data_IF_758313234739
#
_entry.id   IF_758313234739
#
_cell.length_a   1.000
_cell.length_b   1.000
_cell.length_c   1.000
_cell.angle_alpha   90.00
_cell.angle_beta   90.00
_cell.angle_gamma   90.00
#
_symmetry.space_group_name_H-M   'P 1'
#
loop_
_entity.id
_entity.type
_entity.pdbx_description
1 polymer ?
#
# COMPACT_ATOMS: atom_id res chain seq x y z
N UNK A 1 66.56 -39.11 9.41
CA UNK A 1 65.92 -37.95 8.97
C UNK A 1 65.03 -38.97 7.25
N UNK A 2 64.48 -39.54 7.15
CA UNK A 2 64.29 -40.24 5.82
C UNK A 2 63.29 -39.58 4.95
N UNK A 3 63.81 -38.37 4.06
CA UNK A 3 62.52 -38.18 3.24
C UNK A 3 61.90 -39.07 2.09
N UNK A 4 60.77 -39.61 3.15
CA UNK A 4 60.24 -40.33 2.11
C UNK A 4 59.51 -39.00 1.46
N UNK A 5 60.04 -39.22 -0.41
CA UNK A 5 59.85 -38.19 -1.38
C UNK A 5 57.83 -38.62 -1.64
N UNK A 6 57.55 -38.10 -2.50
CA UNK A 6 56.34 -37.62 -2.50
C UNK A 6 55.63 -39.30 -2.69
N UNK A 7 54.74 -39.41 -2.13
CA UNK A 7 54.28 -40.71 -1.73
C UNK A 7 52.94 -40.74 -3.05
N UNK A 8 52.88 -41.36 -4.54
CA UNK A 8 52.07 -40.89 -5.21
C UNK A 8 50.27 -41.62 -5.06
N UNK A 9 50.90 -42.83 -4.01
CA UNK A 9 49.77 -43.00 -3.31
C UNK A 9 49.20 -42.04 -2.23
N UNK A 10 49.38 -41.47 -2.09
CA UNK A 10 48.89 -40.27 -1.17
C UNK A 10 48.14 -39.35 -1.72
N UNK A 11 48.91 -38.77 -3.17
CA UNK A 11 47.57 -38.37 -4.52
C UNK A 11 47.07 -38.91 -5.31
N UNK A 12 46.97 -40.19 -5.08
CA UNK A 12 45.91 -40.88 -5.76
C UNK A 12 44.45 -41.40 -4.86
N UNK A 13 44.80 -41.25 -3.58
CA UNK A 13 43.67 -40.91 -2.44
C UNK A 13 42.64 -39.60 -2.41
N UNK A 14 43.97 -38.97 -2.56
CA UNK A 14 43.43 -37.38 -2.44
C UNK A 14 42.48 -36.99 -3.88
N UNK A 15 43.16 -37.44 -4.99
CA UNK A 15 42.85 -37.59 -6.33
C UNK A 15 40.87 -38.30 -5.92
N UNK A 16 40.89 -39.25 -5.44
CA UNK A 16 39.84 -40.10 -5.53
C UNK A 16 38.61 -39.40 -4.61
N UNK A 17 39.10 -38.58 -3.31
CA UNK A 17 38.21 -38.02 -2.49
C UNK A 17 37.92 -37.42 -3.08
N UNK A 18 38.66 -36.16 -3.87
CA UNK A 18 38.30 -35.09 -4.68
C UNK A 18 36.87 -35.54 -5.78
N UNK A 19 37.65 -36.72 -6.44
CA UNK A 19 36.12 -37.10 -7.43
C UNK A 19 35.08 -37.45 -6.75
N UNK A 20 35.28 -38.42 -5.44
CA UNK A 20 33.99 -38.80 -5.18
C UNK A 20 33.14 -37.16 -4.56
N UNK A 21 34.19 -36.17 -3.82
CA UNK A 21 33.26 -35.00 -3.40
C UNK A 21 32.67 -34.36 -4.55
N UNK A 22 33.19 -34.31 -6.07
CA UNK A 22 32.54 -33.90 -6.90
C UNK A 22 31.49 -34.03 -7.14
N UNK A 23 31.13 -35.89 -7.27
CA UNK A 23 29.85 -36.75 -7.80
C UNK A 23 29.07 -36.11 -6.38
N UNK A 24 29.05 -35.87 -5.28
CA UNK A 24 28.44 -35.99 -4.16
C UNK A 24 28.13 -34.52 -4.57
N UNK A 25 29.04 -33.30 -4.86
CA UNK A 25 28.36 -32.04 -4.54
C UNK A 25 27.22 -31.56 -5.78
N UNK A 26 27.74 -32.80 -7.08
CA UNK A 26 26.87 -32.76 -8.61
C UNK A 26 25.35 -33.28 -7.93
N UNK A 27 25.33 -34.40 -6.95
CA UNK A 27 24.07 -35.24 -6.43
C UNK A 27 23.46 -34.23 -5.81
N UNK A 28 24.18 -33.51 -4.49
CA UNK A 28 23.57 -32.94 -3.87
C UNK A 28 23.06 -31.26 -4.35
N UNK A 29 23.27 -30.70 -5.59
CA UNK A 29 22.48 -29.99 -6.29
C UNK A 29 21.11 -30.42 -6.88
N UNK A 30 21.60 -31.35 -7.55
CA UNK A 30 20.59 -32.17 -8.09
C UNK A 30 18.97 -32.18 -7.14
N UNK A 31 19.53 -32.82 -5.96
CA UNK A 31 18.21 -32.96 -5.28
C UNK A 31 17.75 -31.47 -4.27
N UNK A 32 18.70 -30.58 -4.04
CA UNK A 32 18.27 -29.32 -4.08
C UNK A 32 17.74 -28.74 -5.07
N UNK A 33 17.51 -28.50 -6.52
CA UNK A 33 16.88 -28.46 -7.45
C UNK A 33 15.58 -28.74 -7.22
N UNK A 34 15.24 -30.61 -7.37
CA UNK A 34 14.40 -31.63 -7.12
C UNK A 34 13.54 -31.00 -5.67
N UNK A 35 13.90 -30.83 -4.82
CA UNK A 35 13.46 -30.05 -4.01
C UNK A 35 12.57 -28.58 -3.44
N UNK A 36 13.24 -28.07 -4.10
CA UNK A 36 12.82 -26.40 -4.85
C UNK A 36 11.36 -26.64 -5.82
N UNK A 37 11.75 -27.52 -7.16
CA UNK A 37 10.65 -28.00 -7.56
C UNK A 37 9.12 -28.54 -6.96
N UNK A 38 9.55 -29.77 -5.92
CA UNK A 38 8.48 -30.34 -5.41
C UNK A 38 8.13 -29.39 -4.27
N UNK A 39 8.57 -28.32 -3.65
CA UNK A 39 8.75 -27.21 -2.72
C UNK A 39 6.86 -26.38 -3.03
N UNK A 40 7.80 -25.84 -4.99
CA UNK A 40 6.60 -24.77 -6.10
C UNK A 40 5.77 -26.07 -6.50
N UNK A 41 5.87 -27.03 -6.41
CA UNK A 41 4.60 -27.54 -6.46
C UNK A 41 3.65 -27.83 -5.18
N UNK A 42 4.18 -28.11 -4.29
CA UNK A 42 3.05 -27.72 -2.63
C UNK A 42 2.38 -26.84 -2.85
N UNK A 43 3.29 -25.74 -2.92
CA UNK A 43 2.85 -24.28 -3.34
C UNK A 43 1.28 -24.07 -4.50
N UNK A 44 1.92 -24.81 -5.38
CA UNK A 44 0.92 -24.37 -6.27
C UNK A 44 -0.51 -25.26 -6.16
N UNK A 45 -0.17 -26.51 -5.29
CA UNK A 45 -1.61 -27.21 -5.21
C UNK A 45 -2.19 -26.60 -3.85
N UNK A 46 -1.69 -25.90 -2.86
CA UNK A 46 -2.07 -24.89 -2.29
C UNK A 46 -2.97 -23.97 -2.59
N UNK A 47 -2.37 -23.19 -3.61
CA UNK A 47 -2.72 -22.07 -4.36
C UNK A 47 -4.09 -22.20 -4.73
N UNK A 48 -4.32 -23.35 -6.15
CA UNK A 48 -5.35 -24.11 -6.47
C UNK A 48 -6.55 -24.37 -5.24
N UNK A 49 -5.84 -25.47 -4.30
CA UNK A 49 -7.17 -25.69 -2.97
C UNK A 49 -7.63 -24.30 -2.79
N UNK A 50 -6.85 -23.16 -2.13
CA UNK A 50 -7.55 -21.82 -1.70
C UNK A 50 -8.52 -21.43 -2.74
N UNK A 51 -8.07 -21.23 -4.24
CA UNK A 51 -8.74 -20.69 -5.32
C UNK A 51 -9.92 -21.66 -5.43
N UNK A 52 -10.04 -23.09 -5.59
CA UNK A 52 -11.37 -24.13 -5.34
C UNK A 52 -12.33 -23.87 -4.28
N UNK A 53 -11.86 -23.26 -3.11
CA UNK A 53 -12.64 -23.06 -1.86
C UNK A 53 -13.35 -21.83 -2.05
N UNK A 54 -12.64 -20.78 -2.53
CA UNK A 54 -13.44 -19.44 -2.95
C UNK A 54 -14.48 -19.53 -3.91
N UNK A 55 -13.82 -20.65 -4.99
CA UNK A 55 -15.19 -20.43 -6.05
C UNK A 55 -16.48 -21.84 -5.64
N UNK A 56 -16.04 -22.18 -4.32
CA UNK A 56 -16.98 -22.64 -3.73
C UNK A 56 -17.70 -22.35 -3.37
N UNK A 57 -17.38 -20.95 -2.13
CA UNK A 57 -17.69 -20.45 -1.43
C UNK A 57 -18.96 -19.31 -2.30
N UNK A 58 -17.99 -18.63 -3.53
CA UNK A 58 -19.15 -18.04 -5.01
C UNK A 58 -20.28 -18.80 -5.08
N UNK A 59 -20.09 -20.38 -5.71
CA UNK A 59 -21.26 -21.03 -6.01
C UNK A 59 -22.24 -21.19 -5.13
N UNK A 60 -22.34 -21.47 -3.54
CA UNK A 60 -23.04 -21.64 -2.38
C UNK A 60 -23.72 -20.09 -2.63
N UNK A 61 -22.83 -18.74 -2.54
CA UNK A 61 -23.41 -17.27 -2.31
C UNK A 61 -24.65 -17.60 -3.68
N UNK A 62 -23.86 -17.34 -4.86
CA UNK A 62 -25.02 -17.62 -5.73
C UNK A 62 -26.28 -18.20 -5.58
N UNK A 63 -26.37 -19.57 -5.10
CA UNK A 63 -27.56 -20.50 -4.96
C UNK A 63 -28.18 -19.79 -4.17
N UNK A 64 -27.46 -18.81 -2.97
CA UNK A 64 -28.34 -17.94 -2.02
C UNK A 64 -29.22 -16.38 -2.55
N UNK A 65 -28.04 -15.59 -3.36
CA UNK A 65 -28.57 -15.17 -4.27
C UNK A 65 -29.90 -15.43 -5.00
N UNK A 66 -30.11 -16.86 -5.48
CA UNK A 66 -31.34 -16.60 -6.76
C UNK A 66 -32.47 -16.92 -5.50
N UNK A 67 -32.36 -17.70 -4.07
CA UNK A 67 -33.64 -17.49 -3.49
C UNK A 67 -34.35 -15.99 -3.52
N UNK A 68 -33.23 -14.93 -3.26
CA UNK A 68 -33.93 -13.61 -2.84
C UNK A 68 -33.89 -12.77 -4.17
N UNK A 69 -33.52 -13.26 -5.30
CA UNK A 69 -34.25 -12.22 -6.61
C UNK A 69 -35.27 -11.48 -6.51
N UNK A 70 -36.52 -12.12 -6.23
CA UNK A 70 -37.50 -11.79 -6.17
C UNK A 70 -37.79 -10.98 -4.88
N UNK A 71 -37.33 -11.08 -3.30
CA UNK A 71 -37.54 -10.34 -2.71
C UNK A 71 -36.82 -8.84 -2.41
N UNK A 72 -35.52 -9.02 -3.55
CA UNK A 72 -34.40 -8.10 -2.80
C UNK A 72 -33.34 -7.82 -4.29
N UNK A 73 -34.50 -7.83 -5.25
CA UNK A 73 -33.28 -7.51 -6.73
C UNK A 73 -32.25 -6.58 -6.41
N UNK A 74 -33.03 -5.43 -5.94
CA UNK A 74 -31.80 -4.55 -6.20
C UNK A 74 -30.51 -5.14 -5.23
N UNK A 75 -30.46 -5.71 -4.15
CA UNK A 75 -29.44 -6.32 -3.59
C UNK A 75 -28.91 -7.47 -4.60
N UNK A 76 -29.35 -8.42 -4.75
CA UNK A 76 -29.12 -9.31 -5.66
C UNK A 76 -28.53 -8.78 -7.12
N UNK A 77 -28.58 -7.68 -7.82
CA UNK A 77 -27.98 -7.29 -8.39
C UNK A 77 -26.68 -6.35 -8.10
N UNK A 78 -26.78 -5.88 -7.15
CA UNK A 78 -25.52 -5.44 -6.48
C UNK A 78 -24.47 -6.71 -6.20
N UNK A 79 -25.16 -7.50 -5.48
CA UNK A 79 -23.78 -8.57 -4.85
C UNK A 79 -23.57 -9.45 -5.79
N UNK A 80 -23.97 -9.57 -6.99
CA UNK A 80 -23.59 -10.55 -8.39
C UNK A 80 -22.64 -9.45 -9.00
N UNK A 81 -22.58 -7.90 -9.11
CA UNK A 81 -21.82 -7.29 -9.81
C UNK A 81 -20.08 -7.57 -8.53
N UNK A 82 -20.44 -6.85 -7.41
CA UNK A 82 -19.75 -7.38 -6.92
C UNK A 82 -18.74 -8.73 -6.79
N UNK A 83 -18.78 -9.75 -6.99
CA UNK A 83 -18.69 -10.71 -7.19
C UNK A 83 -17.73 -11.06 -8.39
N UNK A 84 -18.37 -10.25 -9.60
CA UNK A 84 -18.02 -10.32 -10.82
C UNK A 84 -16.60 -9.76 -10.54
N UNK A 85 -16.32 -8.34 -9.88
CA UNK A 85 -15.44 -7.69 -9.90
C UNK A 85 -14.46 -8.56 -9.05
N UNK A 86 -14.51 -8.98 -8.33
CA UNK A 86 -13.96 -10.05 -7.28
C UNK A 86 -13.46 -11.49 -8.14
N UNK A 87 -14.06 -11.92 -9.07
CA UNK A 87 -13.59 -12.95 -9.94
C UNK A 87 -12.34 -12.10 -10.72
N UNK A 88 -12.14 -10.97 -11.44
CA UNK A 88 -11.88 -10.64 -12.59
C UNK A 88 -10.17 -9.89 -11.88
N UNK A 89 -10.60 -9.09 -9.94
CA UNK A 89 -9.69 -8.86 -9.29
C UNK A 89 -8.78 -10.28 -8.64
N UNK A 90 -8.80 -11.26 -8.85
CA UNK A 90 -8.27 -12.37 -8.32
C UNK A 90 -7.62 -12.68 -8.97
N UNK A 91 -8.29 -12.47 -10.35
CA UNK A 91 -7.67 -13.33 -11.64
C UNK A 91 -7.98 -14.88 -11.77
N UNK A 92 -8.77 -15.43 -11.42
CA UNK A 92 -9.52 -16.69 -11.24
C UNK A 92 -10.29 -17.09 -12.87
N UNK A 93 -9.43 -17.50 -13.77
CA UNK A 93 -9.66 -17.62 -15.21
C UNK A 93 -9.62 -19.46 -15.30
N UNK A 94 -10.20 -20.35 -15.83
CA UNK A 94 -10.24 -21.28 -16.19
C UNK A 94 -9.03 -22.09 -16.62
N UNK A 95 -8.24 -21.32 -17.12
CA UNK A 95 -6.37 -21.25 -17.24
C UNK A 95 -5.60 -21.70 -16.21
N UNK A 96 -6.24 -21.06 -14.92
CA UNK A 96 -5.87 -21.39 -13.42
C UNK A 96 -5.28 -22.56 -12.81
N UNK A 97 -6.33 -23.53 -13.52
CA UNK A 97 -6.64 -24.79 -12.74
C UNK A 97 -5.88 -25.88 -13.80
N UNK A 98 -5.36 -26.79 -12.67
CA UNK A 98 -5.10 -27.69 -13.60
C UNK A 98 -5.94 -28.67 -14.38
N UNK A 99 -7.01 -29.68 -13.49
CA UNK A 99 -7.55 -30.28 -13.52
C UNK A 99 -9.09 -30.04 -14.39
N UNK A 100 -9.77 -30.84 -15.19
CA UNK A 100 -10.86 -30.41 -16.28
C UNK A 100 -11.64 -29.65 -15.73
N UNK A 101 -12.28 -30.76 -14.26
CA UNK A 101 -13.21 -30.81 -14.09
C UNK A 101 -13.82 -28.90 -13.14
N UNK A 102 -12.26 -28.77 -12.60
CA UNK A 102 -12.28 -27.19 -11.81
C UNK A 102 -12.74 -25.95 -13.12
N UNK A 103 -12.05 -26.31 -13.96
CA UNK A 103 -11.89 -25.27 -15.27
C UNK A 103 -14.00 -25.04 -15.57
N UNK A 104 -14.09 -26.19 -15.72
CA UNK A 104 -15.78 -26.06 -16.16
C UNK A 104 -16.71 -25.61 -14.99
N UNK A 105 -15.96 -26.03 -13.73
CA UNK A 105 -16.97 -25.13 -12.75
C UNK A 105 -16.72 -23.85 -12.79
N UNK A 106 -15.58 -23.42 -12.74
CA UNK A 106 -15.06 -22.01 -13.00
C UNK A 106 -16.21 -21.18 -14.16
N UNK A 107 -16.48 -21.64 -15.40
CA UNK A 107 -16.87 -21.37 -16.02
C UNK A 107 -18.49 -21.54 -15.90
N UNK A 108 -19.07 -22.80 -15.23
CA UNK A 108 -20.38 -22.76 -14.98
C UNK A 108 -20.87 -21.79 -13.71
N UNK A 109 -20.12 -21.35 -12.95
CA UNK A 109 -20.14 -20.31 -11.86
C UNK A 109 -20.41 -19.46 -11.89
N UNK A 110 -19.31 -18.48 -13.32
CA UNK A 110 -19.38 -17.35 -13.88
C UNK A 110 -20.23 -17.08 -14.66
N UNK A 111 -21.25 -17.74 -15.31
CA UNK A 111 -22.71 -18.11 -15.88
C UNK A 111 -23.40 -17.93 -15.33
N UNK A 112 -23.43 -18.34 -14.03
CA UNK A 112 -25.03 -18.42 -13.53
C UNK A 112 -24.36 -17.37 -12.75
N UNK A 113 -23.62 -16.65 -11.92
CA UNK A 113 -23.04 -15.05 -11.57
C UNK A 113 -24.00 -14.13 -13.21
N UNK A 114 -23.29 -14.10 -14.21
CA UNK A 114 -23.73 -13.51 -15.33
C UNK A 114 -25.38 -13.47 -15.76
N UNK A 115 -25.79 -14.37 -15.07
CA UNK A 115 -27.57 -15.38 -15.52
C UNK A 115 -28.56 -14.20 -14.57
N UNK A 116 -27.87 -14.35 -13.23
CA UNK A 116 -28.42 -13.93 -11.81
C UNK A 116 -28.42 -12.41 -12.06
N UNK A 117 -27.59 -11.75 -12.04
CA UNK A 117 -26.95 -10.30 -12.99
C UNK A 117 -28.32 -9.88 -13.84
N UNK A 118 -28.19 -10.77 -14.45
CA UNK A 118 -29.18 -10.00 -15.94
C UNK A 118 -30.53 -10.62 -15.46
N UNK A 119 -30.94 -10.94 -14.62
CA UNK A 119 -32.11 -11.28 -14.04
C UNK A 119 -32.36 -10.63 -13.25
N UNK A 120 -31.82 -10.22 -12.13
CA UNK A 120 -32.09 -9.11 -11.28
C UNK A 120 -32.12 -7.86 -11.91
N UNK A 121 -31.62 -7.46 -13.06
CA UNK A 121 -31.27 -6.66 -13.64
C UNK A 121 -32.89 -6.21 -14.54
N UNK A 122 -33.43 -6.91 -14.69
CA UNK A 122 -34.86 -7.20 -15.40
C UNK A 122 -36.26 -7.10 -14.93
N UNK A 123 -35.52 -6.93 -13.10
CA UNK A 123 -36.53 -7.02 -11.93
C UNK A 123 -36.15 -5.38 -11.09
N UNK A 124 -35.34 -4.59 -11.76
CA UNK A 124 -34.95 -3.16 -11.85
C UNK A 124 -35.84 -2.43 -12.70
N UNK A 125 -36.16 -1.30 -12.63
CA UNK A 125 -36.14 -0.25 -13.50
C UNK A 125 -34.95 0.35 -14.40
N UNK A 126 -34.94 0.83 -15.48
CA UNK A 126 -33.98 0.74 -15.88
C UNK A 126 -32.84 2.68 -15.21
N UNK A 127 -33.83 3.44 -14.92
CA UNK A 127 -33.25 4.19 -13.89
C UNK A 127 -32.23 3.74 -12.38
N UNK A 128 -32.85 2.84 -11.88
CA UNK A 128 -32.24 2.14 -11.02
C UNK A 128 -31.05 1.72 -11.52
N UNK A 129 -31.14 0.65 -12.18
CA UNK A 129 -30.15 0.05 -12.78
C UNK A 129 -29.33 1.29 -13.20
N UNK A 130 -29.67 2.07 -13.86
CA UNK A 130 -28.71 3.39 -14.42
C UNK A 130 -27.69 3.74 -13.06
N UNK A 131 -28.38 3.53 -11.69
CA UNK A 131 -28.12 4.62 -10.79
C UNK A 131 -26.91 3.20 -9.98
N UNK A 132 -27.68 1.98 -10.18
CA UNK A 132 -26.50 1.16 -9.39
C UNK A 132 -25.42 1.23 -9.70
N UNK A 133 -25.02 1.18 -11.44
CA UNK A 133 -24.23 1.12 -12.10
C UNK A 133 -23.37 2.22 -11.96
N UNK A 134 -23.62 3.42 -12.05
CA UNK A 134 -22.92 4.80 -11.47
C UNK A 134 -22.47 4.82 -9.95
N UNK A 135 -23.26 4.08 -9.20
CA UNK A 135 -22.54 3.57 -8.22
C UNK A 135 -21.59 2.43 -7.37
N UNK A 136 -21.63 1.28 -8.24
CA UNK A 136 -20.64 0.51 -8.23
C UNK A 136 -18.99 0.77 -9.45
N UNK A 137 -19.63 1.85 -9.90
CA UNK A 137 -18.28 2.03 -10.84
C UNK A 137 -17.68 3.58 -9.40
N UNK A 138 -18.16 3.97 -8.79
CA UNK A 138 -17.83 4.74 -8.11
C UNK A 138 -17.26 3.96 -6.76
N UNK A 139 -17.52 3.00 -6.20
CA UNK A 139 -16.99 2.27 -5.38
C UNK A 139 -15.56 1.10 -5.45
N UNK A 140 -15.78 0.99 -6.84
CA UNK A 140 -14.39 0.67 -7.30
C UNK A 140 -12.59 1.75 -7.24
N UNK A 141 -13.05 2.98 -7.20
CA UNK A 141 -12.67 4.34 -7.27
C UNK A 141 -13.24 4.70 -5.56
N UNK A 142 -13.10 4.42 -4.40
CA UNK A 142 -13.36 4.87 -3.67
C UNK A 142 -12.19 5.58 -2.90
N UNK A 143 -11.27 5.18 -3.57
CA UNK A 143 -9.66 5.11 -2.92
C UNK A 143 -9.24 6.02 -3.53
N UNK A 144 -9.46 6.92 -4.74
CA UNK A 144 -9.03 7.60 -5.79
C UNK A 144 -10.24 8.73 -4.83
N UNK A 145 -11.11 9.12 -4.74
CA UNK A 145 -12.13 9.92 -4.07
C UNK A 145 -12.00 10.06 -2.70
N UNK A 146 -11.53 9.25 -2.07
CA UNK A 146 -11.07 9.68 -0.79
C UNK A 146 -9.17 10.59 -0.59
N UNK A 147 -9.12 9.94 -1.71
CA UNK A 147 -7.41 11.23 -2.15
C UNK A 147 -7.78 11.98 -2.74
N UNK A 148 -8.80 12.70 -3.18
CA UNK A 148 -9.47 13.76 -4.19
C UNK A 148 -9.73 14.80 -3.29
N UNK A 149 -10.71 14.63 -1.86
CA UNK A 149 -11.04 14.46 -0.92
C UNK A 149 -9.83 14.73 -0.05
N UNK A 150 -8.84 14.40 0.27
CA UNK A 150 -7.89 14.76 1.18
C UNK A 150 -7.31 15.64 0.63
N UNK A 151 -6.61 15.60 -0.53
CA UNK A 151 -5.87 16.76 -1.73
C UNK A 151 -6.49 18.00 -1.62
N UNK A 152 -7.73 18.10 -1.43
CA UNK A 152 -8.94 19.34 -1.26
C UNK A 152 -8.69 19.69 -0.14
N UNK A 153 -9.50 18.89 0.92
CA UNK A 153 -8.55 19.98 2.23
C UNK A 153 -7.23 20.26 2.31
N UNK A 154 -6.56 19.37 1.83
CA UNK A 154 -4.78 19.79 2.21
C UNK A 154 -4.58 20.88 1.45
N UNK A 155 -5.29 21.44 0.19
CA UNK A 155 -4.86 22.70 -0.69
C UNK A 155 -6.04 23.68 0.58
N UNK A 156 -6.76 23.72 0.80
CA UNK A 156 -7.58 24.64 1.18
C UNK A 156 -6.83 24.71 2.70
N UNK A 157 -6.36 24.11 3.54
CA UNK A 157 -5.93 24.66 4.82
C UNK A 157 -4.27 24.61 4.94
N UNK A 158 -3.44 24.79 3.47
CA UNK A 158 -2.40 24.87 3.43
C UNK A 158 -1.77 26.56 3.31
N UNK A 159 -2.79 27.33 3.21
CA UNK A 159 -2.63 28.89 3.10
C UNK A 159 -3.06 29.54 4.54
N UNK A 160 -3.46 28.90 5.06
CA UNK A 160 -3.62 29.55 6.86
C UNK A 160 -2.54 28.66 7.63
N UNK A 161 -1.90 27.52 7.42
CA UNK A 161 -0.78 27.07 7.59
C UNK A 161 0.76 28.03 7.53
N UNK A 162 0.59 28.33 6.43
CA UNK A 162 1.97 29.16 5.55
C UNK A 162 1.73 30.30 6.21
N UNK A 163 0.39 30.89 6.30
CA UNK A 163 0.20 32.54 6.98
C UNK A 163 0.59 32.10 8.34
N UNK A 164 0.51 31.06 9.23
CA UNK A 164 0.84 30.78 10.67
C UNK A 164 2.15 30.99 10.91
N UNK A 165 2.88 29.89 9.75
CA UNK A 165 4.02 29.36 10.01
C UNK A 165 4.90 30.90 9.41
N UNK A 166 3.96 31.66 8.87
CA UNK A 166 4.81 33.26 8.53
C UNK A 166 4.85 33.90 9.50
N UNK A 167 3.77 34.29 10.64
CA UNK A 167 3.26 34.86 11.53
C UNK A 167 4.68 34.58 13.16
N UNK A 168 4.58 33.02 13.38
CA UNK A 168 5.53 32.28 14.10
C UNK A 168 6.99 32.81 13.57
N UNK A 169 7.42 33.11 12.30
CA UNK A 169 8.62 33.09 12.29
C UNK A 169 9.04 34.42 12.05
N UNK A 170 8.12 36.05 11.92
CA UNK A 170 8.41 36.70 12.66
C UNK A 170 8.49 37.12 14.06
N UNK A 171 7.56 36.48 14.58
CA UNK A 171 7.89 36.86 16.05
C UNK A 171 8.97 36.36 16.55
N UNK A 172 9.30 35.03 15.70
CA UNK A 172 11.09 34.74 15.90
C UNK A 172 11.72 35.76 15.97
N UNK A 173 11.69 36.19 14.60
CA UNK A 173 12.36 37.20 14.12
C UNK A 173 12.50 38.84 14.71
N UNK A 174 10.88 39.13 15.36
CA UNK A 174 11.13 40.67 16.42
C UNK A 174 11.97 40.02 17.75
N UNK A 175 11.71 38.88 18.32
CA UNK A 175 12.38 38.62 19.22
C UNK A 175 14.08 38.40 19.15
N UNK A 176 14.59 38.34 18.22
CA UNK A 176 16.28 37.99 17.88
C UNK A 176 16.15 39.34 17.57
N UNK A 177 15.54 40.55 17.01
CA UNK A 177 15.59 41.99 16.99
C UNK A 177 16.30 42.33 18.31
N UNK A 178 15.19 42.32 18.66
CA UNK A 178 15.12 42.87 20.76
C UNK A 178 16.01 42.46 21.41
N UNK A 179 16.42 41.35 21.33
CA UNK A 179 17.56 40.40 22.29
C UNK A 179 19.08 40.85 21.42
N UNK A 180 19.02 41.39 20.18
CA UNK A 180 20.61 41.49 19.52
C UNK A 180 20.30 43.34 19.84
N UNK A 181 19.29 43.79 20.32
CA UNK A 181 19.31 45.40 20.70
C UNK A 181 19.55 45.35 22.09
N UNK A 182 19.45 44.35 22.82
CA UNK A 182 19.89 43.98 24.67
C UNK A 182 20.60 43.47 24.96
N UNK A 183 21.59 42.75 24.13
CA UNK A 183 22.82 42.09 23.83
C UNK A 183 23.77 43.35 23.67
N UNK A 184 23.76 44.36 22.36
CA UNK A 184 24.34 45.39 22.43
C UNK A 184 24.49 46.51 23.37
N UNK A 185 23.33 46.36 23.94
CA UNK A 185 22.59 46.92 25.39
C UNK A 185 23.68 47.24 26.52
N UNK A 186 23.33 45.87 26.76
CA UNK A 186 24.03 44.91 27.58
C UNK A 186 25.68 44.48 27.94
N UNK A 187 26.40 44.56 26.44
CA UNK A 187 27.50 44.75 26.70
C UNK A 187 28.37 46.70 26.38
N UNK A 188 27.38 47.07 25.97
CA UNK A 188 27.84 49.02 26.24
C UNK A 188 28.01 49.23 27.34
N UNK A 189 27.02 49.09 28.34
CA UNK A 189 26.93 49.47 30.03
C UNK A 189 27.93 49.24 30.56
N UNK A 190 28.22 47.62 30.67
CA UNK A 190 29.67 47.43 31.44
C UNK A 190 30.55 47.96 31.22
N UNK A 191 31.13 47.99 29.57
CA UNK A 191 32.02 48.58 29.34
C UNK A 191 32.16 49.99 29.35
N UNK A 192 31.54 50.69 29.93
CA UNK A 192 31.71 52.15 30.64
C UNK A 192 31.48 51.48 32.39
N UNK A 193 31.06 50.86 32.78
CA UNK A 193 31.09 50.70 34.43
C UNK A 193 32.06 49.91 34.66
N UNK A 194 33.19 49.28 33.88
CA UNK A 194 34.35 48.72 34.17
C UNK A 194 35.42 49.29 35.50
N UNK A 195 34.90 50.83 35.32
CA UNK A 195 36.75 51.54 36.65
C UNK A 195 35.52 50.92 37.72
N UNK A 196 34.35 50.78 37.98
CA UNK A 196 33.48 50.57 39.26
C UNK A 196 33.33 48.94 39.87
N UNK A 197 33.35 47.94 38.89
CA UNK A 197 33.02 46.65 38.52
C UNK A 197 33.85 45.85 38.57
N UNK A 198 34.94 45.40 39.51
CA UNK A 198 36.15 44.10 39.42
C UNK A 198 35.90 43.37 38.19
N UNK A 199 36.88 42.33 37.21
CA UNK A 199 36.63 41.91 36.18
C UNK A 199 35.51 40.78 36.31
N UNK A 200 35.89 39.77 37.85
CA UNK A 200 35.09 38.86 38.14
C UNK A 200 33.57 39.15 38.07
N UNK A 201 32.86 39.89 38.09
CA UNK A 201 31.25 40.11 38.26
C UNK A 201 30.96 40.49 37.09
N UNK A 202 31.67 41.34 36.17
CA UNK A 202 31.60 41.29 34.94
C UNK A 202 31.30 39.80 33.67
N UNK A 203 31.97 38.84 34.50
CA UNK A 203 31.75 37.43 33.91
C UNK A 203 31.10 36.90 33.93
N UNK A 204 30.54 36.59 34.94
CA UNK A 204 29.53 36.25 35.51
C UNK A 204 28.00 36.90 35.26
N UNK A 205 27.70 38.40 35.11
CA UNK A 205 26.36 38.96 34.25
C UNK A 205 26.60 38.01 32.85
N UNK A 206 27.86 38.42 32.06
CA UNK A 206 27.72 37.94 30.58
C UNK A 206 27.64 36.63 30.29
N UNK A 207 27.72 35.63 31.22
CA UNK A 207 27.45 33.88 31.50
C UNK A 207 25.83 33.72 31.32
N UNK A 208 25.26 34.46 32.47
CA UNK A 208 24.21 34.28 32.83
C UNK A 208 23.17 34.81 31.75
N UNK A 209 23.36 35.94 31.16
CA UNK A 209 22.92 36.67 29.80
C UNK A 209 23.20 35.82 28.82
N UNK A 210 24.28 34.64 28.40
CA UNK A 210 24.55 34.19 27.43
C UNK A 210 23.48 32.65 27.60
N UNK A 211 23.27 31.72 28.98
CA UNK A 211 22.78 30.99 29.01
C UNK A 211 20.95 30.95 29.40
N UNK A 212 20.52 32.52 29.72
CA UNK A 212 19.46 32.79 29.69
C UNK A 212 18.91 32.84 28.27
N UNK A 213 19.56 33.25 27.49
CA UNK A 213 19.51 33.70 25.60
C UNK A 213 19.21 32.51 25.47
N UNK A 214 20.06 30.90 25.30
CA UNK A 214 20.21 29.72 24.77
C UNK A 214 18.99 29.15 25.31
N UNK A 215 18.58 29.04 26.70
CA UNK A 215 17.19 28.42 27.41
C UNK A 215 15.78 29.18 26.63
N UNK A 216 16.10 30.81 26.80
CA UNK A 216 14.89 31.05 25.72
C UNK A 216 14.27 31.03 24.27
N UNK A 217 15.69 30.86 23.42
CA UNK A 217 15.40 30.23 21.87
C UNK A 217 14.85 29.40 21.48
N UNK A 218 15.21 28.26 23.12
CA UNK A 218 15.11 26.75 22.29
C UNK A 218 14.20 26.71 23.10
N UNK A 219 13.44 26.86 23.74
CA UNK A 219 12.22 26.17 24.80
C UNK A 219 10.92 26.50 24.39
N UNK A 220 10.34 27.46 23.93
CA UNK A 220 9.10 28.08 23.86
C UNK A 220 8.46 28.11 22.00
N UNK A 221 9.33 29.15 21.39
CA UNK A 221 8.66 29.46 19.70
C UNK A 221 9.29 28.07 19.13
N UNK A 222 10.04 27.05 19.57
CA UNK A 222 10.40 26.19 18.62
C UNK A 222 9.78 24.78 18.31
N UNK A 223 9.06 24.67 19.79
CA UNK A 223 7.87 23.10 19.16
C UNK A 223 6.74 23.44 18.63
N UNK A 224 5.90 24.67 18.96
CA UNK A 224 4.76 25.05 18.02
C UNK A 224 5.20 25.28 16.98
N UNK A 225 6.21 25.65 16.30
CA UNK A 225 6.83 26.20 15.14
C UNK A 225 7.34 24.84 14.20
N UNK A 226 7.70 24.23 15.24
CA UNK A 226 8.17 22.43 14.86
C UNK A 226 6.81 21.80 14.40
N UNK A 227 5.69 22.08 15.22
CA UNK A 227 4.65 21.32 14.75
C UNK A 227 3.82 21.67 13.67
N UNK A 228 3.66 22.75 13.47
CA UNK A 228 2.79 23.94 12.41
C UNK A 228 3.78 23.43 11.00
N UNK A 229 4.71 23.11 11.13
CA UNK A 229 5.99 22.78 9.80
C UNK A 229 5.47 21.71 9.75
N UNK A 230 5.76 20.66 10.58
CA UNK A 230 5.31 19.54 10.21
C UNK A 230 4.01 18.78 9.60
N UNK A 231 3.05 19.58 10.05
CA UNK A 231 1.38 19.49 9.97
C UNK A 231 1.47 19.93 7.98
N UNK A 232 2.10 20.96 7.86
CA UNK A 232 2.31 21.84 6.71
C UNK A 232 3.03 20.16 5.63
N UNK A 233 4.06 20.20 6.35
CA UNK A 233 4.94 19.18 5.08
C UNK A 233 4.03 18.24 5.35
N UNK A 234 3.26 17.26 6.14
CA UNK A 234 2.57 16.15 5.84
C UNK A 234 1.09 16.79 5.07
N UNK A 235 0.75 18.00 4.80
CA UNK A 235 -0.61 18.36 3.96
C UNK A 235 0.08 18.38 2.91
N UNK A 236 1.64 18.87 2.12
CA UNK A 236 2.19 19.16 1.38
C UNK A 236 2.13 17.61 0.81
N UNK A 237 2.19 16.55 1.48
CA UNK A 237 2.49 15.11 0.79
C UNK A 237 1.08 14.94 0.11
N UNK A 238 0.09 15.36 0.82
CA UNK A 238 -1.63 14.71 0.38
C UNK A 238 -1.46 15.93 -1.05
N UNK A 239 -0.94 16.25 -1.37
CA UNK A 239 -1.15 17.28 -2.82
C UNK A 239 -0.67 16.66 -3.60
N UNK A 240 -1.75 16.79 -4.81
CA UNK A 240 -1.73 15.81 -5.81
C UNK A 240 -0.79 16.15 -7.01
N UNK A 241 -0.21 15.65 -7.81
CA UNK A 241 -0.01 16.50 -9.63
C UNK A 241 -0.83 16.67 -9.94
N UNK A 242 -1.03 17.54 -10.23
CA UNK A 242 -1.72 18.21 -11.57
C UNK A 242 -2.87 17.21 -12.38
N UNK A 243 -1.41 16.35 -12.95
CA UNK A 243 -1.71 15.43 -14.15
C UNK A 243 -3.30 14.38 -13.37
N UNK A 244 -2.44 13.25 -12.50
CA UNK A 244 -3.15 12.62 -11.42
C UNK A 244 -4.63 13.40 -11.31
N UNK A 245 -4.45 14.98 -10.85
CA UNK A 245 -6.20 15.47 -10.35
C UNK A 245 -6.63 16.21 -11.51
N UNK A 246 -6.10 15.80 -12.93
CA UNK A 246 -7.10 15.56 -13.89
C UNK A 246 -8.36 14.89 -14.41
N UNK A 247 -7.18 13.90 -14.18
CA UNK A 247 -7.89 12.24 -14.05
C UNK A 247 -8.44 12.24 -13.27
N UNK A 248 -8.67 12.46 -11.88
CA UNK A 248 -9.79 12.50 -10.81
C UNK A 248 -11.64 13.61 -11.04
N UNK A 249 -10.68 14.42 -11.78
CA UNK A 249 -11.91 15.75 -12.16
C UNK A 249 -12.56 15.21 -13.32
N UNK A 250 -11.87 14.31 -14.51
CA UNK A 250 -12.93 13.30 -15.32
C UNK A 250 -13.83 12.59 -15.12
N UNK A 251 -13.20 11.89 -13.87
CA UNK A 251 -14.10 11.02 -13.64
C UNK A 251 -15.38 11.27 -12.63
N UNK A 252 -15.18 12.07 -11.36
CA UNK A 252 -16.04 12.54 -10.81
C UNK A 252 -16.90 13.89 -11.34
N UNK A 253 -16.22 14.83 -11.70
CA UNK A 253 -16.83 15.77 -12.42
C UNK A 253 -15.89 17.23 -11.98
N UNK A 254 -15.39 18.30 -12.62
CA UNK A 254 -14.77 19.27 -12.23
C UNK A 254 -15.86 19.95 -11.69
N UNK A 255 -15.22 20.70 -10.54
CA UNK A 255 -15.97 22.00 -10.22
C UNK A 255 -17.03 21.97 -8.59
N UNK A 256 -16.91 20.76 -7.72
CA UNK A 256 -17.40 20.03 -6.70
C UNK A 256 -16.96 20.55 -5.88
N UNK A 257 -17.72 20.98 -4.61
CA UNK A 257 -16.73 21.58 -3.40
C UNK A 257 -16.67 20.27 -2.69
N UNK A 258 -16.04 20.71 -1.96
CA UNK A 258 -15.44 18.98 -0.80
C UNK A 258 -16.60 18.54 -0.06
N UNK A 259 -17.49 19.67 0.01
CA UNK A 259 -19.19 18.67 0.93
C UNK A 259 -19.74 17.70 -0.18
N UNK A 260 -19.97 18.03 -1.41
CA UNK A 260 -20.38 17.30 -2.25
C UNK A 260 -20.00 16.19 -3.00
N UNK A 261 -18.30 16.27 -2.44
CA UNK A 261 -17.53 14.86 -2.73
C UNK A 261 -18.75 13.71 -1.52
N UNK A 262 -17.88 14.25 -0.52
CA UNK A 262 -18.56 13.71 0.91
C UNK A 262 -19.62 13.45 0.61
N UNK A 263 -20.94 13.80 0.08
CA UNK A 263 -21.97 13.38 -0.12
C UNK A 263 -21.93 12.59 -1.05
N UNK A 264 -21.68 12.53 -1.83
CA UNK A 264 -21.31 11.42 -3.09
C UNK A 264 -20.71 9.96 -2.36
N UNK A 265 -19.76 10.18 -1.66
CA UNK A 265 -18.94 8.75 -1.21
C UNK A 265 -20.08 8.24 -0.04
N UNK A 266 -20.67 9.41 0.60
CA UNK A 266 -21.37 9.01 1.78
C UNK A 266 -23.07 8.21 1.09
N UNK A 267 -23.55 8.72 0.22
CA UNK A 267 -24.78 8.11 -1.00
C UNK A 267 -24.35 6.86 -1.20
N UNK A 268 -23.27 6.82 -2.03
CA UNK A 268 -22.66 5.42 -2.17
C UNK A 268 -22.27 4.66 -1.53
N UNK A 269 -22.00 4.49 -0.19
CA UNK A 269 -22.00 3.97 0.64
C UNK A 269 -23.02 3.74 1.30
N UNK A 270 -24.05 4.69 1.30
CA UNK A 270 -25.37 4.22 2.36
C UNK A 270 -26.48 3.71 0.98
N UNK A 271 -25.78 3.22 0.05
CA UNK A 271 -26.48 2.46 -0.94
C UNK A 271 -25.91 1.41 -1.38
N UNK A 272 -24.90 1.31 -0.95
CA UNK A 272 -24.09 -0.37 -1.26
C UNK A 272 -24.54 -0.84 0.43
N UNK A 273 -24.14 -0.05 1.22
CA UNK A 273 -25.01 -0.42 2.65
C UNK A 273 -26.55 -0.88 3.25
N UNK A 274 -27.40 0.10 2.56
CA UNK A 274 -28.41 -0.68 1.70
C UNK A 274 -29.18 -1.78 1.37
N UNK A 275 -28.24 -2.28 0.06
CA UNK A 275 -28.06 -3.49 -0.39
C UNK A 275 -27.73 -4.74 0.62
N UNK A 276 -27.11 -4.24 1.50
CA UNK A 276 -26.64 -5.17 2.69
C UNK A 276 -27.21 -5.47 4.00
N UNK A 277 -28.16 -4.02 4.18
CA UNK A 277 -28.83 -3.57 5.89
C UNK A 277 -30.44 -3.62 5.39
N UNK A 278 -30.88 -5.05 5.38
CA UNK A 278 -32.19 -4.95 5.56
C UNK A 278 -33.53 -4.84 4.30
N UNK A 279 -34.27 -5.46 4.05
CA UNK A 279 -35.97 -5.06 3.90
C UNK A 279 -37.13 -4.34 4.93
N UNK A 280 -38.00 -4.07 4.66
CA UNK A 280 -39.03 -3.64 5.39
C UNK A 280 -39.44 -4.37 6.29
N UNK A 281 -39.51 -5.64 6.22
CA UNK A 281 -40.41 -6.99 6.76
C UNK A 281 -38.91 -7.41 7.86
N UNK A 282 -37.41 -7.00 7.64
CA UNK A 282 -36.28 -7.67 8.83
C UNK A 282 -35.45 -8.66 8.15
N UNK A 283 -36.03 -9.04 6.77
CA UNK A 283 -35.25 -10.32 6.27
C UNK A 283 -34.26 -9.44 5.63
N UNK A 284 -32.73 -9.42 6.14
CA UNK A 284 -31.64 -9.38 5.29
C UNK A 284 -31.06 -10.24 4.54
N UNK A 285 -31.09 -10.08 3.56
CA UNK A 285 -29.89 -10.53 2.96
C UNK A 285 -28.66 -11.04 4.16
N UNK A 286 -28.39 -12.46 4.78
CA UNK A 286 -27.60 -13.09 5.80
C UNK A 286 -26.29 -12.08 5.63
N UNK A 287 -25.77 -11.37 6.64
CA UNK A 287 -24.92 -10.79 6.80
C UNK A 287 -23.48 -11.74 6.37
N UNK A 288 -23.81 -12.69 6.49
CA UNK A 288 -22.64 -13.96 5.74
C UNK A 288 -22.83 -13.98 4.32
N UNK A 289 -23.86 -13.59 3.63
CA UNK A 289 -23.08 -13.22 2.15
C UNK A 289 -22.08 -12.41 1.75
N UNK A 290 -22.36 -10.82 2.58
CA UNK A 290 -21.47 -9.68 2.54
C UNK A 290 -20.11 -10.51 3.32
N UNK A 291 -20.48 -10.82 4.08
CA UNK A 291 -18.71 -11.51 4.81
C UNK A 291 -17.97 -13.15 3.94
N UNK A 292 -18.97 -13.33 3.26
CA UNK A 292 -18.44 -14.51 2.28
C UNK A 292 -17.67 -13.71 0.50
N UNK A 293 -17.93 -12.58 0.09
CA UNK A 293 -18.03 -11.88 -0.59
C UNK A 293 -16.62 -10.84 -0.36
N UNK A 294 -16.22 -10.51 0.97
CA UNK A 294 -14.66 -10.30 1.99
C UNK A 294 -14.32 -10.73 2.76
N UNK A 295 -14.10 -12.38 2.38
CA UNK A 295 -13.21 -13.16 3.43
C UNK A 295 -12.02 -12.18 4.05
N UNK A 296 -12.08 -12.26 4.67
CA UNK A 296 -10.78 -10.99 5.31
C UNK A 296 -9.39 -11.67 5.25
N UNK A 297 -9.07 -13.04 4.89
CA UNK A 297 -8.11 -13.67 5.03
C UNK A 297 -7.16 -13.91 3.78
N UNK A 298 -8.08 -14.00 2.48
CA UNK A 298 -7.74 -14.23 1.04
C UNK A 298 -6.92 -12.53 0.74
N UNK A 299 -7.74 -11.65 1.29
CA UNK A 299 -7.52 -9.88 0.97
C UNK A 299 -6.21 -9.03 1.96
N UNK A 300 -5.23 -10.19 1.65
CA UNK A 300 -3.79 -9.52 1.97
C UNK A 300 -3.12 -9.59 0.72
N UNK A 301 -3.44 -8.50 -0.32
CA UNK A 301 -2.69 -8.48 -1.72
C UNK A 301 -1.25 -8.16 -1.81
N UNK A 302 -1.00 -7.06 -1.16
CA UNK A 302 0.21 -6.89 -0.69
C UNK A 302 1.01 -7.75 0.11
N UNK A 303 0.54 -8.93 0.74
CA UNK A 303 1.57 -9.85 0.97
C UNK A 303 1.65 -11.05 0.57
N UNK A 304 0.29 -11.83 -0.02
CA UNK A 304 -0.28 -12.71 -1.11
C UNK A 304 0.15 -12.96 -2.28
N UNK A 305 -0.61 -11.52 -2.68
CA UNK A 305 -0.08 -11.34 -4.64
C UNK A 305 1.31 -10.59 -4.78
N UNK A 306 1.77 -9.85 -3.72
CA UNK A 306 3.00 -9.37 -3.97
C UNK A 306 4.25 -10.87 -4.08
N UNK A 307 3.73 -11.87 -4.00
CA UNK A 307 4.94 -13.05 -3.82
C UNK A 307 4.24 -13.77 -5.12
N UNK A 308 2.98 -13.57 -5.99
CA UNK A 308 2.88 -14.49 -6.85
C UNK A 308 2.63 -14.06 -8.25
N UNK A 309 1.83 -12.49 -8.30
CA UNK A 309 2.18 -11.46 -9.26
C UNK A 309 3.31 -11.21 -9.44
N UNK A 310 4.31 -10.49 -8.21
CA UNK A 310 5.10 -9.78 -8.52
C UNK A 310 6.24 -11.17 -7.97
N UNK A 311 6.07 -12.60 -8.67
CA UNK A 311 7.20 -12.99 -8.59
C UNK A 311 7.98 -12.56 -9.90
N UNK A 312 8.47 -11.25 -9.23
CA UNK A 312 10.48 -11.34 -9.78
C UNK A 312 10.88 -12.27 -11.29
N UNK A 313 10.35 -11.95 -12.36
CA UNK A 313 10.29 -13.15 -13.62
C UNK A 313 12.12 -13.09 -13.04
N UNK A 314 12.36 -14.92 -13.13
CA UNK A 314 13.25 -15.00 -12.94
C UNK A 314 13.90 -14.68 -14.02
N UNK A 315 14.76 -13.64 -14.33
CA UNK A 315 15.69 -13.38 -16.03
C UNK A 315 16.93 -14.17 -15.14
N UNK A 316 16.85 -14.93 -16.24
CA UNK A 316 17.90 -15.85 -16.70
C UNK A 316 18.71 -15.41 -17.10
N UNK A 317 19.63 -14.91 -17.04
CA UNK A 317 21.25 -14.04 -18.15
C UNK A 317 21.11 -14.60 -19.16
N UNK A 318 20.24 -14.32 -20.34
CA UNK A 318 20.05 -15.02 -21.62
C UNK A 318 21.75 -15.76 -21.76
N UNK A 319 23.04 -14.84 -21.26
CA UNK A 319 23.99 -15.36 -21.62
C UNK A 319 25.06 -16.27 -20.98
N UNK A 320 24.49 -16.28 -19.75
CA UNK A 320 25.37 -17.23 -18.73
C UNK A 320 24.06 -18.01 -17.72
N UNK A 321 23.09 -18.22 -18.07
CA UNK A 321 21.48 -19.32 -17.24
C UNK A 321 21.69 -18.37 -16.03
N UNK A 322 22.57 -17.46 -15.74
CA UNK A 322 22.54 -17.61 -13.78
C UNK A 322 21.13 -16.85 -13.51
N UNK A 323 20.28 -16.82 -12.71
CA UNK A 323 19.11 -15.65 -11.80
C UNK A 323 19.80 -15.38 -10.55
N UNK A 324 19.78 -14.26 -10.61
CA UNK A 324 19.72 -13.62 -9.11
C UNK A 324 18.60 -12.71 -8.70
N UNK A 325 17.98 -12.36 -7.85
CA UNK A 325 16.89 -11.54 -6.99
C UNK A 325 17.34 -10.40 -6.68
N UNK A 326 18.70 -9.85 -6.87
CA UNK A 326 19.03 -8.70 -5.44
C UNK A 326 19.74 -7.86 -6.32
N UNK A 327 19.93 -7.34 -7.82
CA UNK A 327 20.38 -6.41 -8.25
C UNK A 327 19.89 -5.91 -9.53
N UNK A 328 19.36 -4.69 -10.47
CA UNK A 328 18.69 -4.86 -11.14
C UNK A 328 19.51 -4.03 -12.26
N UNK A 329 20.52 -4.25 -12.08
CA UNK A 329 21.15 -3.11 -13.52
C UNK A 329 22.60 -4.40 -13.72
N UNK A 330 22.81 -5.32 -13.35
CA UNK A 330 24.02 -6.34 -13.74
C UNK A 330 24.15 -7.60 -12.81
N UNK A 331 23.95 -8.51 -14.05
CA UNK A 331 24.49 -9.82 -13.98
C UNK A 331 25.91 -10.40 -13.17
N UNK A 332 25.83 -10.40 -11.91
CA UNK A 332 26.99 -10.96 -11.06
C UNK A 332 27.94 -11.90 -12.18
N UNK A 333 27.13 -13.14 -12.34
CA UNK A 333 28.06 -14.03 -13.01
C UNK A 333 28.72 -13.78 -14.30
N UNK A 334 28.16 -12.88 -15.40
CA UNK A 334 29.11 -12.25 -16.46
C UNK A 334 29.33 -10.71 -16.43
N UNK A 335 28.99 -10.18 -15.46
CA UNK A 335 28.90 -8.49 -15.81
C UNK A 335 28.41 -8.21 -17.20
N UNK A 336 27.12 -8.48 -17.32
CA UNK A 336 26.56 -7.83 -18.45
C UNK A 336 25.59 -6.67 -18.16
N UNK A 337 25.58 -5.58 -18.21
CA UNK A 337 24.92 -4.72 -18.21
C UNK A 337 23.46 -5.08 -18.73
N UNK A 338 21.91 -4.70 -18.00
CA UNK A 338 20.57 -4.83 -18.83
C UNK A 338 20.33 -3.50 -20.41
N UNK A 339 20.33 -3.65 -21.14
CA UNK A 339 20.07 -2.67 -21.87
C UNK A 339 18.31 -3.12 -22.16
N UNK A 340 18.02 -1.89 -21.78
CA UNK A 340 16.34 -1.47 -21.33
C UNK A 340 15.91 -1.20 -23.38
#
# INVERSE_FOLDING_TARGET
MSDRGPNWVDYANLGANIVQAGQLAGVRDRLSELARIETNRERRIQLENELRQFIFEIEEGIERLTGYLQEAPLGVYITAHILENIFDEVGVEPATFQQFTDKDRVKQVRAANSLITENAANELSEKEVEKVRFHLKLSDRFSDLDLLISHLKASQKLPDMKKKLEKLSDEKNRGVKYWVLLIIGGFLVPLFALDYLGPNVLCWIGLIEVIGFAGLLYSSSSEEYRKVKNEGEELRKKILSSEKLHVLYEVFGEGLTISQYEEIEKETRDYIGQATEKDKDGNSLPKSLFELTFPPQIFEPEKSLDKVVHTRENWLCPKCGGGNPGNRTTCLGCNTERRW
#
